data_IF_747465959444
#
_entry.id   IF_747465959444
#
_cell.length_a   1.000
_cell.length_b   1.000
_cell.length_c   1.000
_cell.angle_alpha   90.00
_cell.angle_beta   90.00
_cell.angle_gamma   90.00
#
_symmetry.space_group_name_H-M   'P 1'
#
loop_
_entity.id
_entity.type
_entity.pdbx_description
1 polymer ?
#
# COMPACT_ATOMS: atom_id res chain seq x y z
N UNK A 1 65.15 47.05 -29.27
CA UNK A 1 64.72 48.52 -29.97
C UNK A 1 63.48 48.09 -29.37
N UNK A 2 62.94 48.42 -28.30
CA UNK A 2 62.04 49.90 -28.12
C UNK A 2 60.90 50.07 -28.62
N UNK A 3 59.99 50.07 -28.51
CA UNK A 3 59.04 51.26 -28.17
C UNK A 3 57.61 51.02 -27.11
N UNK A 4 57.80 51.67 -25.87
CA UNK A 4 56.72 51.75 -25.19
C UNK A 4 55.59 52.46 -25.71
N UNK A 5 54.13 52.34 -25.18
CA UNK A 5 53.11 53.68 -25.69
C UNK A 5 51.90 52.79 -24.79
N UNK A 6 51.97 53.66 -23.59
CA UNK A 6 50.44 53.22 -22.27
C UNK A 6 50.20 54.60 -22.98
N UNK A 7 48.22 54.35 -23.29
CA UNK A 7 47.38 55.24 -23.18
C UNK A 7 46.10 54.38 -22.58
N UNK A 8 45.29 54.47 -21.24
CA UNK A 8 44.35 55.38 -21.00
C UNK A 8 42.81 54.98 -20.51
N UNK A 9 42.62 55.50 -19.67
CA UNK A 9 41.46 54.93 -18.95
C UNK A 9 40.40 55.05 -19.70
N UNK A 10 39.12 54.21 -19.35
CA UNK A 10 37.83 54.70 -19.53
C UNK A 10 36.66 53.55 -18.49
N UNK A 11 36.23 54.03 -17.61
CA UNK A 11 35.17 53.61 -16.85
C UNK A 11 34.35 53.44 -17.62
N UNK A 12 33.16 52.28 -17.92
CA UNK A 12 32.02 52.14 -18.20
C UNK A 12 30.98 51.74 -17.50
N UNK A 13 30.82 52.04 -16.46
CA UNK A 13 29.42 51.13 -15.66
C UNK A 13 28.24 51.30 -16.30
N UNK A 14 27.88 50.02 -16.91
CA UNK A 14 26.76 49.99 -17.44
C UNK A 14 25.50 49.12 -16.06
N UNK A 15 24.73 50.12 -15.94
CA UNK A 15 23.58 50.07 -14.70
C UNK A 15 22.68 49.73 -15.98
N UNK A 16 22.35 47.90 -15.68
CA UNK A 16 21.22 47.75 -16.39
C UNK A 16 19.94 47.57 -15.48
N UNK A 17 19.30 48.92 -15.43
CA UNK A 17 18.09 49.08 -14.91
C UNK A 17 16.85 47.66 -15.10
N UNK A 18 16.70 46.74 -14.25
CA UNK A 18 15.96 46.03 -14.56
C UNK A 18 14.28 46.17 -14.15
N UNK A 19 13.65 46.79 -15.28
CA UNK A 19 12.38 47.01 -15.16
C UNK A 19 11.46 46.09 -14.61
N UNK A 20 10.66 46.36 -13.89
CA UNK A 20 9.74 45.05 -13.15
C UNK A 20 8.53 45.21 -13.63
N UNK A 21 8.39 44.75 -14.95
CA UNK A 21 6.91 45.15 -15.11
C UNK A 21 6.34 43.58 -14.97
N UNK A 22 5.04 43.75 -14.26
CA UNK A 22 4.47 42.92 -13.58
C UNK A 22 3.84 41.89 -14.96
N UNK A 23 4.23 40.91 -14.44
CA UNK A 23 3.42 39.69 -15.40
C UNK A 23 1.84 39.93 -15.81
N UNK A 24 1.24 39.95 -16.58
CA UNK A 24 0.04 39.93 -16.74
C UNK A 24 -0.58 38.70 -15.80
N UNK A 25 -1.12 39.18 -15.28
CA UNK A 25 -2.49 38.64 -14.08
C UNK A 25 -3.37 37.60 -15.06
N UNK A 26 -2.67 36.30 -14.95
CA UNK A 26 -4.21 35.73 -16.06
C UNK A 26 -5.43 35.71 -15.40
N UNK A 27 -6.13 35.73 -15.73
CA UNK A 27 -7.95 35.85 -15.37
C UNK A 27 -8.14 35.20 -14.63
N UNK A 28 -8.19 35.84 -13.50
CA UNK A 28 -8.54 34.56 -12.10
C UNK A 28 -9.73 33.61 -12.45
N UNK A 29 -9.39 32.47 -12.76
CA UNK A 29 -11.04 31.73 -12.67
C UNK A 29 -11.17 32.21 -11.31
N UNK A 30 -12.26 32.51 -10.97
CA UNK A 30 -12.99 32.56 -9.83
C UNK A 30 -13.25 30.87 -9.37
N UNK A 31 -12.29 30.56 -8.08
CA UNK A 31 -12.70 29.58 -7.24
C UNK A 31 -14.07 29.04 -7.02
N UNK A 32 -14.72 28.34 -8.05
CA UNK A 32 -15.45 27.95 -7.92
C UNK A 32 -15.77 27.34 -6.23
N UNK A 33 -17.13 28.23 -5.85
CA UNK A 33 -17.11 27.73 -3.81
C UNK A 33 -17.07 26.24 -3.89
N UNK A 34 -15.83 25.95 -2.81
CA UNK A 34 -15.79 24.30 -2.19
C UNK A 34 -16.66 24.28 -1.97
N UNK A 35 -17.43 23.54 -2.77
CA UNK A 35 -18.87 22.87 -2.15
C UNK A 35 -18.49 22.52 -1.32
N UNK A 36 -19.75 22.97 -0.15
CA UNK A 36 -19.40 22.51 1.42
C UNK A 36 -19.65 21.03 1.87
N UNK A 37 -18.55 20.79 2.06
CA UNK A 37 -18.33 18.94 2.07
C UNK A 37 -19.14 18.56 3.24
N UNK A 38 -20.24 17.80 2.91
CA UNK A 38 -21.13 16.90 3.87
C UNK A 38 -20.25 16.35 5.25
N UNK A 39 -20.87 16.30 6.50
CA UNK A 39 -20.30 15.02 7.33
C UNK A 39 -20.72 13.74 7.12
N UNK A 40 -19.48 12.97 7.59
CA UNK A 40 -20.37 11.38 6.96
C UNK A 40 -21.02 10.73 7.75
N UNK A 41 -22.55 10.23 7.29
CA UNK A 41 -23.48 9.65 7.92
C UNK A 41 -23.01 9.27 9.18
N UNK A 42 -24.18 9.62 10.42
CA UNK A 42 -24.11 8.60 11.64
C UNK A 42 -24.16 7.54 12.13
N UNK A 43 -23.31 6.74 12.72
CA UNK A 43 -22.69 5.42 12.57
C UNK A 43 -21.65 5.02 11.37
N UNK A 44 -21.67 5.74 10.45
CA UNK A 44 -20.47 5.17 9.74
C UNK A 44 -18.72 4.95 10.23
N UNK A 45 -18.38 4.36 9.89
CA UNK A 45 -16.93 3.79 10.47
C UNK A 45 -15.82 4.83 10.29
N UNK A 46 -15.04 4.79 10.94
CA UNK A 46 -13.80 5.63 11.15
C UNK A 46 -12.43 4.94 9.89
N UNK A 47 -12.79 3.69 10.01
CA UNK A 47 -12.06 3.25 9.38
C UNK A 47 -12.71 1.86 8.51
N UNK A 48 -11.97 1.13 7.65
CA UNK A 48 -12.74 0.11 6.99
C UNK A 48 -11.39 -0.40 6.81
N UNK A 49 -10.91 -1.60 6.92
CA UNK A 49 -9.95 -2.41 6.50
C UNK A 49 -10.71 -3.61 5.70
N UNK A 50 -10.21 -3.60 4.29
CA UNK A 50 -10.09 -4.84 3.25
C UNK A 50 -8.48 -5.83 3.27
N UNK A 51 -8.81 -6.43 4.18
CA UNK A 51 -8.13 -7.82 3.86
C UNK A 51 -8.13 -8.94 3.27
N UNK A 52 -7.02 -9.08 2.16
CA UNK A 52 -6.65 -10.16 1.38
C UNK A 52 -5.78 -11.18 1.57
N UNK A 53 -6.28 -12.53 2.28
CA UNK A 53 -5.64 -13.90 2.31
C UNK A 53 -4.56 -14.24 1.48
N UNK A 54 -3.53 -14.98 1.61
CA UNK A 54 -2.80 -15.10 0.29
C UNK A 54 -2.93 -16.74 0.04
N UNK A 55 -2.15 -17.13 -0.59
CA UNK A 55 -2.26 -18.35 -1.29
C UNK A 55 -1.95 -19.50 -0.16
N UNK A 56 -2.93 -20.90 -0.36
CA UNK A 56 -3.59 -21.59 0.55
C UNK A 56 -2.01 -22.49 1.03
N UNK A 57 -0.77 -21.82 0.72
CA UNK A 57 0.73 -22.09 1.27
C UNK A 57 1.05 -22.80 0.12
N UNK A 58 2.56 -23.45 0.90
CA UNK A 58 3.09 -24.00 0.00
C UNK A 58 3.58 -25.61 0.46
N UNK A 59 3.35 -26.50 -0.36
CA UNK A 59 2.38 -26.97 -1.86
C UNK A 59 1.11 -26.32 -1.61
N UNK A 60 0.33 -25.93 -2.41
CA UNK A 60 -0.88 -25.52 -2.38
C UNK A 60 -1.20 -26.22 -4.10
N UNK A 61 -1.94 -27.43 -3.62
CA UNK A 61 -1.90 -28.33 -5.64
C UNK A 61 -3.69 -27.53 -5.90
N UNK A 62 -3.62 -27.11 -6.85
CA UNK A 62 -4.52 -26.51 -7.27
C UNK A 62 -4.95 -24.86 -7.39
N UNK A 63 -3.99 -24.40 -6.39
CA UNK A 63 -4.17 -23.68 -6.56
C UNK A 63 -4.71 -21.96 -7.91
N UNK A 64 -5.88 -20.80 -8.27
CA UNK A 64 -5.89 -20.51 -6.57
C UNK A 64 -7.24 -21.01 -5.57
N UNK A 65 -7.61 -22.06 -6.51
CA UNK A 65 -9.25 -22.56 -6.52
C UNK A 65 -9.57 -23.09 -4.53
N UNK A 66 -8.00 -23.22 -4.10
CA UNK A 66 -8.24 -23.63 -2.74
C UNK A 66 -8.01 -22.58 -1.98
N UNK A 67 -7.28 -21.50 -2.14
CA UNK A 67 -7.53 -20.07 -1.29
C UNK A 67 -9.13 -20.05 -0.44
N UNK A 68 -8.42 -18.92 0.69
CA UNK A 68 -9.80 -18.62 1.39
C UNK A 68 -8.78 -18.04 2.30
N UNK A 69 -9.85 -16.56 3.10
CA UNK A 69 -9.89 -15.59 3.96
C UNK A 69 -9.64 -16.20 5.27
N UNK A 70 -8.11 -16.95 5.35
CA UNK A 70 -7.43 -17.31 6.63
C UNK A 70 -7.42 -16.16 7.77
N UNK A 71 -7.43 -14.70 7.56
CA UNK A 71 -6.93 -14.05 7.92
C UNK A 71 -8.08 -13.99 9.31
N UNK A 72 -9.31 -13.81 8.82
CA UNK A 72 -10.41 -13.67 9.46
C UNK A 72 -10.69 -14.43 10.53
N UNK A 73 -10.26 -15.58 10.11
CA UNK A 73 -10.69 -16.99 10.82
C UNK A 73 -9.42 -17.08 12.15
N UNK A 74 -8.36 -16.54 11.50
CA UNK A 74 -6.72 -16.68 12.59
C UNK A 74 -6.93 -15.46 13.28
N UNK A 75 -8.05 -14.41 13.42
CA UNK A 75 -7.99 -13.56 14.42
C UNK A 75 -6.79 -12.13 14.02
N UNK A 76 -6.23 -12.30 12.83
CA UNK A 76 -5.25 -11.50 12.53
C UNK A 76 -5.98 -10.60 11.56
N UNK A 77 -6.91 -10.22 11.22
CA UNK A 77 -7.78 -9.35 10.88
C UNK A 77 -8.67 -8.53 11.95
N UNK A 78 -8.77 -9.13 13.26
CA UNK A 78 -9.37 -8.61 14.21
C UNK A 78 -7.91 -8.24 15.00
N UNK A 79 -7.01 -8.64 15.22
CA UNK A 79 -6.06 -8.10 16.26
C UNK A 79 -5.88 -6.62 15.49
N UNK A 80 -5.77 -6.27 13.94
CA UNK A 80 -5.28 -5.28 13.62
C UNK A 80 -6.54 -4.23 13.54
N UNK A 81 -7.85 -4.83 13.42
CA UNK A 81 -9.13 -4.15 13.75
C UNK A 81 -9.01 -3.10 15.12
N UNK A 82 -9.07 -4.52 16.74
CA UNK A 82 -8.71 -4.33 18.06
C UNK A 82 -7.77 -2.82 17.90
N UNK A 83 -6.17 -2.78 17.57
CA UNK A 83 -5.47 -1.36 17.72
C UNK A 83 -6.06 -0.77 16.71
N UNK A 84 -7.19 -0.30 15.93
CA UNK A 84 -7.81 0.76 15.38
C UNK A 84 -8.77 1.01 16.69
N UNK A 85 -9.39 0.21 17.01
CA UNK A 85 -10.08 0.32 18.46
C UNK A 85 -10.02 0.84 19.41
N UNK A 86 -8.98 0.39 19.76
CA UNK A 86 -8.03 0.81 21.00
C UNK A 86 -7.88 2.41 20.81
N UNK A 87 -7.84 3.21 19.96
CA UNK A 87 -7.67 4.70 19.41
C UNK A 87 -9.19 4.92 19.93
N UNK A 88 -10.10 4.21 19.84
CA UNK A 88 -11.36 5.30 20.18
C UNK A 88 -12.45 4.88 18.61
N UNK A 89 -11.55 4.37 17.35
CA UNK A 89 -12.60 4.53 16.57
C UNK A 89 -13.43 3.02 16.08
N UNK A 90 -14.66 3.48 15.49
CA UNK A 90 -15.41 2.77 14.69
C UNK A 90 -14.57 1.98 13.86
N UNK A 91 -14.30 0.48 13.74
CA UNK A 91 -13.88 0.19 12.77
C UNK A 91 -14.71 -1.06 12.04
N UNK A 92 -14.73 -1.06 10.86
CA UNK A 92 -15.44 -1.87 9.67
C UNK A 92 -14.11 -2.78 9.19
N UNK A 93 -14.67 -3.87 8.71
CA UNK A 93 -13.60 -5.38 8.48
C UNK A 93 -14.31 -6.09 7.25
N UNK A 94 -13.04 -6.49 6.28
CA UNK A 94 -13.97 -7.07 5.15
C UNK A 94 -12.89 -7.74 4.98
N UNK A 95 -12.90 -9.57 4.88
CA UNK A 95 -11.93 -10.73 4.41
C UNK A 95 -12.05 -10.82 2.96
N UNK A 96 -11.11 -10.75 2.15
CA UNK A 96 -11.01 -11.60 0.76
C UNK A 96 -10.54 -12.53 0.61
N UNK A 97 -10.32 -13.59 -0.16
CA UNK A 97 -9.62 -14.44 -0.53
C UNK A 97 -8.67 -13.90 -2.12
N UNK A 98 -7.28 -14.14 -2.32
CA UNK A 98 -6.44 -14.55 -2.92
C UNK A 98 -6.77 -15.59 -4.43
N UNK A 99 -7.98 -14.52 -5.41
CA UNK A 99 -8.68 -15.23 -6.10
C UNK A 99 -9.45 -13.81 -7.25
N UNK A 100 -9.37 -13.80 -8.19
CA UNK A 100 -9.76 -12.97 -8.95
C UNK A 100 -11.78 -13.20 -8.37
N UNK A 101 -12.24 -13.60 -8.86
CA UNK A 101 -13.51 -13.93 -8.94
C UNK A 101 -14.16 -14.75 -7.43
N UNK A 102 -15.57 -14.72 -6.73
CA UNK A 102 -16.02 -14.79 -5.87
C UNK A 102 -15.71 -17.10 -6.72
N UNK A 103 -15.86 -17.71 -5.32
CA UNK A 103 -15.16 -18.82 -5.57
C UNK A 103 -15.73 -20.08 -4.57
N UNK A 104 -15.68 -21.15 -4.94
CA UNK A 104 -16.27 -22.29 -4.20
C UNK A 104 -14.74 -22.76 -3.31
N UNK A 105 -13.95 -22.95 -2.24
CA UNK A 105 -13.21 -22.94 -1.35
C UNK A 105 -13.15 -24.17 -1.02
N UNK A 106 -12.41 -25.49 -1.50
CA UNK A 106 -12.26 -26.98 -0.47
C UNK A 106 -11.60 -26.86 0.63
N UNK A 107 -10.79 -25.85 0.80
CA UNK A 107 -10.36 -25.96 2.20
C UNK A 107 -11.26 -24.82 3.31
N UNK A 108 -11.82 -23.92 3.31
CA UNK A 108 -12.96 -23.63 3.76
C UNK A 108 -14.21 -23.75 3.21
N UNK A 109 -15.10 -24.87 2.82
CA UNK A 109 -15.75 -25.53 2.50
C UNK A 109 -17.02 -24.72 2.40
N UNK A 110 -16.74 -22.83 2.13
CA UNK A 110 -17.75 -22.28 1.53
C UNK A 110 -16.92 -21.58 0.25
N UNK A 111 -18.35 -20.69 -0.28
CA UNK A 111 -18.32 -19.33 -1.03
C UNK A 111 -17.47 -18.52 -0.40
N UNK A 112 -16.43 -18.16 -1.27
CA UNK A 112 -15.32 -17.11 -0.84
C UNK A 112 -15.38 -16.00 -1.58
N UNK A 113 -15.22 -14.42 -1.11
CA UNK A 113 -15.10 -13.80 -1.82
C UNK A 113 -13.85 -13.26 -2.70
N UNK A 114 -13.32 -13.13 -3.65
CA UNK A 114 -12.15 -12.46 -4.47
C UNK A 114 -12.39 -11.02 -4.76
N UNK A 115 -11.08 -10.27 -5.43
CA UNK A 115 -10.89 -9.32 -5.60
C UNK A 115 -11.79 -8.60 -6.39
N UNK A 116 -12.72 -8.55 -7.54
CA UNK A 116 -13.90 -8.13 -8.11
C UNK A 116 -14.90 -7.89 -7.00
N UNK A 117 -14.94 -8.51 -5.81
CA UNK A 117 -15.67 -8.46 -4.46
C UNK A 117 -15.81 -7.43 -3.64
N UNK A 118 -14.16 -7.45 -3.59
CA UNK A 118 -13.27 -6.29 -2.53
C UNK A 118 -13.56 -4.86 -3.57
N UNK A 119 -13.19 -4.93 -4.89
CA UNK A 119 -13.71 -3.55 -5.92
C UNK A 119 -14.88 -3.49 -5.37
N UNK A 120 -15.80 -3.85 -5.84
CA UNK A 120 -17.16 -3.65 -5.35
C UNK A 120 -17.46 -2.91 -4.41
N UNK A 121 -16.43 -3.57 -3.01
CA UNK A 121 -17.05 -2.95 -1.82
C UNK A 121 -15.98 -1.60 -1.46
N UNK A 122 -15.15 -1.57 -1.94
CA UNK A 122 -14.35 -0.40 -2.43
C UNK A 122 -15.03 0.80 -2.74
N UNK A 123 -15.73 0.87 -3.59
CA UNK A 123 -16.97 2.02 -4.60
C UNK A 123 -17.80 1.78 -3.80
N UNK A 124 -18.20 1.30 -3.01
CA UNK A 124 -19.39 1.27 -1.87
C UNK A 124 -19.43 1.94 -0.87
N UNK A 125 -18.05 1.71 -0.24
CA UNK A 125 -16.99 2.61 0.39
C UNK A 125 -16.90 3.75 0.54
N UNK A 126 -16.24 4.12 -1.13
CA UNK A 126 -15.88 5.66 -1.44
C UNK A 126 -17.42 6.37 -1.63
N UNK A 127 -18.12 5.81 -2.39
CA UNK A 127 -19.39 6.41 -2.30
C UNK A 127 -20.00 7.21 -1.26
N UNK A 128 -20.18 6.08 -0.20
CA UNK A 128 -20.85 5.84 0.84
C UNK A 128 -20.21 7.19 1.99
N UNK A 129 -19.04 6.97 2.46
CA UNK A 129 -18.25 7.19 3.69
C UNK A 129 -17.34 8.36 3.06
N UNK A 130 -16.32 8.58 2.04
CA UNK A 130 -15.55 8.84 1.84
C UNK A 130 -15.48 10.04 0.75
N UNK A 131 -16.05 10.18 -0.64
CA UNK A 131 -16.79 11.06 -1.35
C UNK A 131 -17.27 11.89 -1.15
N UNK A 132 -16.84 13.58 -1.37
CA UNK A 132 -17.83 14.87 -0.93
C UNK A 132 -17.90 15.06 1.01
N UNK A 133 -16.73 14.00 1.72
CA UNK A 133 -16.94 14.13 2.92
C UNK A 133 -16.15 14.95 3.38
N UNK A 134 -16.59 16.04 5.11
CA UNK A 134 -15.50 16.34 5.64
C UNK A 134 -14.53 15.75 6.71
N UNK A 135 -15.20 15.08 7.13
CA UNK A 135 -14.74 13.83 7.58
C UNK A 135 -14.34 12.27 7.62
N UNK A 136 -13.91 11.96 6.35
CA UNK A 136 -14.11 10.71 5.29
C UNK A 136 -13.87 9.47 6.34
N UNK A 137 -14.26 8.41 5.69
CA UNK A 137 -13.36 7.06 6.34
C UNK A 137 -12.41 7.14 5.61
N UNK A 138 -11.05 6.87 6.77
CA UNK A 138 -9.98 6.09 6.03
C UNK A 138 -10.03 4.61 5.78
N UNK A 139 -9.34 4.73 4.91
CA UNK A 139 -9.54 3.12 3.88
C UNK A 139 -8.24 2.31 4.14
N UNK A 140 -7.94 1.31 5.11
CA UNK A 140 -6.74 0.12 5.26
C UNK A 140 -6.75 -0.69 4.70
N UNK A 141 -5.84 -1.70 3.69
CA UNK A 141 -5.48 -2.22 3.16
C UNK A 141 -4.61 -3.66 3.69
N UNK A 142 -5.14 -5.00 4.00
CA UNK A 142 -4.57 -5.66 4.82
C UNK A 142 -4.08 -6.77 3.77
N UNK A 143 -2.45 -6.99 2.82
CA UNK A 143 -2.30 -8.33 2.82
C UNK A 143 -1.45 -9.22 3.22
N UNK A 144 -1.79 -10.10 2.91
CA UNK A 144 -0.67 -11.60 3.62
C UNK A 144 -0.38 -12.74 1.92
N UNK A 145 1.47 -12.58 1.99
CA UNK A 145 1.78 -13.38 0.92
C UNK A 145 0.83 -13.05 -0.61
N UNK A 146 0.69 -14.08 -1.50
CA UNK A 146 0.11 -13.36 -2.41
C UNK A 146 -0.95 -12.55 -2.35
N UNK A 147 -1.73 -12.03 -1.17
CA UNK A 147 -2.97 -11.15 -1.08
C UNK A 147 -2.32 -9.45 -0.87
N UNK A 148 -0.99 -9.27 -0.47
CA UNK A 148 -0.15 -8.28 -0.85
C UNK A 148 -0.11 -7.90 -2.42
N UNK A 149 0.18 -8.48 -3.35
CA UNK A 149 -0.32 -8.34 -5.05
C UNK A 149 -1.49 -7.93 -4.80
N UNK A 150 -2.73 -8.43 -4.46
CA UNK A 150 -3.92 -7.81 -4.77
C UNK A 150 -4.22 -6.05 -4.03
N UNK A 151 -3.70 -6.31 -2.66
CA UNK A 151 -4.04 -5.20 -2.35
C UNK A 151 -2.93 -3.80 -2.86
N UNK A 152 -1.95 -3.72 -3.41
CA UNK A 152 -1.24 -3.16 -4.49
C UNK A 152 -1.90 -3.03 -5.63
N UNK A 153 -2.87 -4.62 -6.21
CA UNK A 153 -3.17 -3.85 -7.45
C UNK A 153 -4.23 -3.18 -7.41
N UNK A 154 -5.02 -3.51 -6.10
CA UNK A 154 -6.14 -2.06 -6.11
C UNK A 154 -5.86 -0.77 -5.69
N UNK A 155 -4.89 -0.35 -5.43
CA UNK A 155 -4.12 0.63 -5.12
C UNK A 155 -3.88 1.23 -6.47
N UNK A 156 -2.87 0.67 -7.64
CA UNK A 156 -2.82 1.07 -8.49
C UNK A 156 -4.12 1.12 -9.79
N UNK A 157 -4.69 0.37 -9.75
CA UNK A 157 -6.11 0.28 -10.57
C UNK A 157 -6.81 1.93 -9.99
N UNK A 158 -6.97 2.27 -8.79
CA UNK A 158 -7.41 3.70 -8.56
C UNK A 158 -6.85 5.03 -7.91
N UNK A 159 -5.92 5.53 -8.68
CA UNK A 159 -5.06 6.20 -8.03
C UNK A 159 -5.65 7.52 -7.67
N UNK A 160 -6.54 7.71 -8.41
CA UNK A 160 -7.64 8.98 -7.09
C UNK A 160 -7.96 8.58 -6.15
N UNK A 161 -8.07 6.77 -5.18
CA UNK A 161 -8.54 7.16 -4.16
C UNK A 161 -7.26 6.98 -3.18
N UNK A 162 -7.47 7.63 -2.14
CA UNK A 162 -6.44 8.00 -1.08
C UNK A 162 -7.03 6.78 0.06
N UNK A 163 -5.77 6.39 0.20
CA UNK A 163 -5.59 4.65 1.28
C UNK A 163 -4.85 5.20 2.18
N UNK A 164 -5.51 5.35 3.66
CA UNK A 164 -4.72 5.76 4.96
C UNK A 164 -3.47 4.77 5.30
N UNK A 165 -3.73 3.50 5.36
CA UNK A 165 -2.48 2.88 5.60
C UNK A 165 -3.18 1.33 4.14
N UNK A 166 -1.47 1.04 3.95
CA UNK A 166 -1.31 -0.61 3.56
C UNK A 166 -0.33 -1.44 3.99
N UNK A 167 -0.94 -2.45 4.36
CA UNK A 167 -0.47 -3.38 5.44
C UNK A 167 0.25 -4.31 4.51
N UNK A 168 1.52 -4.83 4.50
CA UNK A 168 2.21 -6.00 3.95
C UNK A 168 2.76 -7.03 4.93
N UNK A 169 1.75 -8.46 5.27
CA UNK A 169 2.56 -9.26 5.99
C UNK A 169 2.58 -10.40 4.84
N UNK A 170 4.60 -9.86 4.90
CA UNK A 170 5.33 -11.23 4.13
C UNK A 170 5.10 -11.21 2.49
N UNK A 171 4.91 -10.18 2.07
CA UNK A 171 4.55 -9.78 0.45
C UNK A 171 5.27 -11.07 -0.52
N UNK A 172 4.53 -11.70 -1.36
CA UNK A 172 5.65 -12.58 -2.44
C UNK A 172 4.87 -12.72 -3.58
N UNK A 173 5.71 -12.86 -4.56
CA UNK A 173 5.12 -12.84 -6.10
C UNK A 173 4.73 -14.96 -6.47
N UNK A 174 6.07 -15.61 -5.95
CA UNK A 174 6.50 -16.63 -6.11
C UNK A 174 4.64 -17.15 -6.76
N UNK A 175 4.38 -17.59 -7.74
CA UNK A 175 3.39 -18.56 -9.12
C UNK A 175 2.23 -17.43 -8.82
N UNK A 176 2.20 -16.21 -8.48
CA UNK A 176 1.26 -15.28 -8.89
C UNK A 176 0.21 -15.59 -9.78
N UNK A 177 1.45 -14.79 -10.81
CA UNK A 177 0.89 -14.75 -12.41
C UNK A 177 0.52 -16.24 -12.70
N UNK A 178 1.36 -17.24 -12.99
CA UNK A 178 0.18 -18.24 -13.13
C UNK A 178 -0.44 -19.03 -12.37
N UNK A 179 -0.31 -18.79 -11.15
CA UNK A 179 -1.86 -19.23 -10.60
C UNK A 179 -3.40 -18.17 -11.05
N UNK A 180 -2.78 -17.24 -11.49
CA UNK A 180 -3.88 -16.05 -12.17
C UNK A 180 -4.28 -15.75 -13.15
N UNK A 181 -3.34 -16.27 -14.21
CA UNK A 181 -3.37 -16.28 -15.54
C UNK A 181 -4.36 -16.40 -16.26
N UNK A 182 -5.05 -17.95 -16.39
CA UNK A 182 -5.97 -18.24 -16.55
C UNK A 182 -7.35 -17.45 -16.41
N UNK A 183 -7.54 -16.88 -14.89
CA UNK A 183 -8.59 -16.61 -14.55
C UNK A 183 -8.56 -14.69 -15.37
N UNK A 184 -7.40 -14.20 -15.46
CA UNK A 184 -7.46 -12.93 -15.87
C UNK A 184 -7.82 -12.58 -17.42
N UNK A 185 -7.16 -13.80 -18.09
CA UNK A 185 -7.29 -13.99 -19.68
C UNK A 185 -8.54 -14.06 -19.65
N UNK A 186 -9.37 -15.22 -19.54
CA UNK A 186 -11.26 -15.49 -19.69
C UNK A 186 -11.87 -13.77 -18.88
N UNK A 187 -11.52 -13.24 -17.88
CA UNK A 187 -12.42 -11.96 -17.59
C UNK A 187 -12.05 -10.76 -18.86
N UNK A 188 -10.67 -10.88 -19.33
CA UNK A 188 -10.15 -9.83 -19.94
C UNK A 188 -11.35 -10.12 -21.50
N UNK A 189 -11.28 -11.91 -21.82
CA UNK A 189 -12.29 -12.37 -23.05
C UNK A 189 -13.27 -11.64 -23.30
N UNK A 190 -14.23 -11.53 -21.59
CA UNK A 190 -15.48 -11.17 -21.55
C UNK A 190 -15.71 -9.46 -21.62
N UNK A 191 -14.69 -8.88 -21.10
CA UNK A 191 -14.81 -7.37 -20.96
C UNK A 191 -14.04 -6.87 -22.29
N UNK A 192 -13.97 -7.67 -23.26
CA UNK A 192 -13.45 -7.29 -24.08
C UNK A 192 -11.95 -6.73 -24.57
N UNK A 193 -11.18 -6.49 -23.25
CA UNK A 193 -10.12 -5.94 -22.97
C UNK A 193 -9.66 -5.89 -21.47
N UNK A 194 -8.41 -5.43 -20.97
CA UNK A 194 -8.33 -4.91 -19.39
C UNK A 194 -9.23 -3.89 -18.80
N UNK A 195 -10.18 -3.77 -18.17
CA UNK A 195 -10.92 -2.67 -17.65
C UNK A 195 -10.50 -1.55 -16.53
N UNK A 196 -8.96 -2.19 -16.35
CA UNK A 196 -7.96 -1.39 -15.43
C UNK A 196 -7.37 -0.49 -16.16
N UNK A 197 -6.93 0.81 -15.79
CA UNK A 197 -6.13 1.72 -16.18
C UNK A 197 -4.11 1.05 -16.27
N UNK A 198 -4.19 -0.06 -15.60
CA UNK A 198 -3.01 -0.63 -15.31
C UNK A 198 -3.52 -2.22 -15.49
N UNK A 199 -2.49 -2.91 -16.09
CA UNK A 199 -2.53 -4.80 -16.32
C UNK A 199 -2.39 -5.08 -14.71
N UNK A 200 -3.34 -5.53 -14.02
CA UNK A 200 -3.60 -6.27 -12.86
C UNK A 200 -3.07 -7.82 -13.09
N UNK A 201 -2.76 -8.21 -14.05
CA UNK A 201 -2.84 -9.70 -14.29
C UNK A 201 -0.90 -9.84 -14.17
N UNK A 202 -0.15 -8.61 -14.19
CA UNK A 202 1.15 -8.52 -14.57
C UNK A 202 1.57 -7.85 -12.95
N UNK A 203 1.12 -8.42 -11.80
CA UNK A 203 1.18 -7.66 -10.57
C UNK A 203 2.81 -8.21 -9.62
N UNK A 204 3.46 -9.14 -10.55
CA UNK A 204 4.63 -9.43 -10.23
C UNK A 204 5.98 -9.04 -11.37
N UNK A 205 5.66 -8.37 -12.30
CA UNK A 205 6.21 -7.46 -13.24
C UNK A 205 7.06 -6.20 -12.20
N UNK A 206 8.39 -5.64 -12.60
CA UNK A 206 8.83 -4.59 -12.22
C UNK A 206 8.96 -3.92 -12.52
N UNK A 207 8.84 -2.68 -11.78
CA UNK A 207 9.22 -1.21 -12.48
C UNK A 207 10.37 -0.62 -12.13
N UNK A 208 10.80 0.66 -12.66
CA UNK A 208 12.13 0.87 -12.27
C UNK A 208 12.02 2.19 -11.36
N UNK A 209 12.37 2.31 -10.31
CA UNK A 209 12.85 3.25 -9.73
C UNK A 209 14.31 3.91 -9.43
N UNK A 210 14.09 4.96 -10.08
CA UNK A 210 15.89 5.23 -10.36
C UNK A 210 16.43 4.45 -11.52
N UNK A 211 17.64 3.79 -10.39
CA UNK A 211 18.75 2.62 -11.27
C UNK A 211 18.05 1.43 -11.22
N UNK A 212 17.10 0.92 -9.97
CA UNK A 212 16.59 0.10 -9.33
C UNK A 212 15.44 -0.51 -9.54
N UNK A 213 15.52 -2.01 -9.55
CA UNK A 213 14.33 -2.75 -10.17
C UNK A 213 13.10 -3.01 -8.87
N UNK A 214 12.05 -2.65 -8.95
CA UNK A 214 11.02 -3.09 -7.49
C UNK A 214 10.10 -3.82 -8.62
N UNK A 215 9.81 -5.19 -7.62
CA UNK A 215 8.11 -5.07 -8.07
C UNK A 215 7.24 -4.48 -7.72
N UNK A 216 6.25 -4.90 -8.44
CA UNK A 216 4.79 -3.52 -8.23
C UNK A 216 4.51 -3.81 -6.89
N UNK A 217 4.32 -5.04 -6.34
CA UNK A 217 4.21 -4.92 -4.83
C UNK A 217 5.13 -4.76 -4.07
N UNK A 218 6.38 -4.32 -4.11
CA UNK A 218 7.37 -3.60 -2.91
C UNK A 218 7.49 -2.06 -3.37
N UNK A 219 6.15 -0.95 -4.48
CA UNK A 219 6.15 0.28 -4.64
C UNK A 219 4.78 0.65 -3.79
N UNK A 220 5.80 1.37 -2.52
CA UNK A 220 4.16 2.64 -1.95
C UNK A 220 4.29 3.36 -3.15
N UNK A 221 2.53 3.14 -3.10
CA UNK A 221 2.12 4.12 -4.51
C UNK A 221 1.82 5.92 -3.37
N UNK A 222 1.62 7.37 -4.39
CA UNK A 222 1.60 8.19 -3.75
C UNK A 222 0.56 8.18 -3.44
N UNK A 223 -0.61 7.38 -3.97
CA UNK A 223 -2.37 7.37 -3.12
C UNK A 223 -2.05 6.61 -1.67
N UNK A 224 -0.91 6.41 -1.29
CA UNK A 224 -0.83 5.73 0.22
C UNK A 224 -0.16 6.44 1.30
N UNK A 225 -1.19 6.88 2.33
CA UNK A 225 0.01 7.88 2.93
C UNK A 225 0.91 6.81 3.96
N UNK A 226 0.60 5.80 3.96
CA UNK A 226 1.22 4.73 5.41
C UNK A 226 1.35 3.39 4.86
N UNK A 227 2.35 2.72 4.37
CA UNK A 227 3.08 1.52 4.47
C UNK A 227 3.86 0.85 5.42
N UNK A 228 3.14 -0.26 6.29
CA UNK A 228 3.53 -1.11 7.34
C UNK A 228 3.80 -2.42 6.25
N UNK A 229 4.92 -2.99 6.89
CA UNK A 229 5.87 -4.04 6.34
C UNK A 229 6.08 -5.04 7.25
N UNK A 230 6.02 -6.11 7.05
CA UNK A 230 6.31 -7.11 8.35
C UNK A 230 6.88 -8.17 7.26
N UNK A 231 8.11 -8.39 7.63
CA UNK A 231 9.00 -9.82 6.57
C UNK A 231 8.97 -10.65 7.44
N UNK A 232 8.94 -12.19 7.13
CA UNK A 232 9.69 -13.27 7.99
C UNK A 232 11.04 -13.21 7.85
N UNK A 233 11.17 -14.69 9.19
CA UNK A 233 12.57 -14.93 9.17
C UNK A 233 13.59 -14.82 7.49
N UNK A 234 14.31 -14.37 7.43
CA UNK A 234 15.75 -14.52 6.26
C UNK A 234 15.89 -15.95 6.46
N UNK A 235 15.78 -17.04 5.27
CA UNK A 235 17.04 -17.91 5.40
C UNK A 235 18.42 -17.67 5.56
N UNK A 236 19.25 -17.29 6.40
CA UNK A 236 20.92 -17.44 5.87
C UNK A 236 21.54 -18.94 5.55
N UNK A 237 22.09 -18.75 4.59
CA UNK A 237 22.58 -19.84 3.96
C UNK A 237 23.95 -19.79 5.06
N UNK A 238 24.32 -21.21 5.86
CA UNK A 238 25.63 -21.43 6.33
C UNK A 238 25.25 -21.16 7.84
N UNK A 239 24.36 -21.19 8.33
CA UNK A 239 23.95 -21.42 10.26
C UNK A 239 23.21 -23.02 9.92
N UNK A 240 23.19 -23.43 9.36
CA UNK A 240 21.87 -24.49 9.55
C UNK A 240 22.78 -25.94 10.03
N UNK A 241 22.63 -26.15 11.58
CA UNK A 241 22.86 -27.79 11.82
C UNK A 241 21.59 -28.08 10.69
N UNK A 242 21.20 -29.94 10.95
CA UNK A 242 20.35 -30.58 10.28
C UNK A 242 18.53 -29.94 10.35
N UNK A 243 18.50 -29.21 11.31
CA UNK A 243 17.62 -28.24 11.88
C UNK A 243 17.21 -27.21 10.46
N UNK A 244 17.62 -26.70 9.60
CA UNK A 244 17.42 -25.57 8.72
C UNK A 244 15.74 -26.71 8.35
N UNK A 245 14.36 -26.69 8.69
CA UNK A 245 13.50 -27.23 8.46
C UNK A 245 13.32 -25.96 7.12
N UNK A 246 13.10 -27.08 5.60
CA UNK A 246 12.15 -26.10 4.52
C UNK A 246 11.50 -25.64 4.76
N UNK A 247 10.79 -24.58 6.00
CA UNK A 247 9.82 -23.69 6.28
C UNK A 247 9.93 -22.64 5.70
N UNK A 248 10.13 -21.90 5.00
CA UNK A 248 10.77 -20.09 5.10
C UNK A 248 10.91 -20.07 3.27
N UNK A 249 10.65 -20.87 2.75
CA UNK A 249 11.41 -21.11 1.04
C UNK A 249 10.73 -19.82 0.31
N UNK A 250 9.39 -19.73 1.09
CA UNK A 250 8.75 -18.19 0.38
C UNK A 250 8.58 -17.21 1.51
N UNK A 251 9.53 -16.30 1.25
CA UNK A 251 9.58 -15.04 2.16
C UNK A 251 9.60 -14.05 1.10
N UNK A 252 9.54 -12.51 2.02
CA UNK A 252 10.02 -11.15 1.26
C UNK A 252 11.20 -10.88 1.55
N UNK A 253 11.94 -10.09 0.71
CA UNK A 253 13.24 -9.66 0.71
C UNK A 253 13.58 -8.44 0.39
N UNK A 254 12.70 -7.84 -0.74
CA UNK A 254 12.82 -6.73 -1.23
C UNK A 254 11.75 -5.50 0.04
N UNK A 255 12.55 -4.53 0.64
CA UNK A 255 11.69 -3.98 1.32
C UNK A 255 11.52 -2.53 0.36
N UNK A 256 9.95 -2.39 0.53
CA UNK A 256 9.04 -1.36 0.20
C UNK A 256 10.02 -0.21 -0.02
N UNK A 257 9.68 0.78 -1.13
CA UNK A 257 10.28 1.86 -1.85
C UNK A 257 9.08 2.75 -2.26
N UNK A 258 9.24 3.88 -2.11
CA UNK A 258 8.77 5.51 -3.01
C UNK A 258 8.74 5.28 -4.66
N UNK A 259 8.00 5.66 -5.05
CA UNK A 259 8.60 6.04 -6.85
C UNK A 259 9.37 7.15 -6.99
N UNK A 260 9.76 7.77 -5.85
CA UNK A 260 10.64 8.28 -5.58
C UNK A 260 12.46 8.04 -5.00
N UNK A 261 12.28 6.98 -4.33
CA UNK A 261 13.35 6.17 -3.99
C UNK A 261 13.42 6.24 -2.60
N UNK A 262 12.49 7.16 -2.48
CA UNK A 262 12.70 7.20 -0.90
C UNK A 262 11.61 6.16 0.26
N UNK A 263 11.91 6.28 1.97
CA UNK A 263 11.73 5.63 2.20
C UNK A 263 10.25 6.10 2.85
N UNK A 264 10.18 6.95 2.63
CA UNK A 264 9.18 8.39 3.57
C UNK A 264 8.07 7.57 3.91
N UNK A 265 7.44 7.37 4.95
CA UNK A 265 5.67 6.65 5.57
C UNK A 265 5.56 5.04 5.57
N UNK A 266 6.57 4.70 4.85
CA UNK A 266 7.24 3.29 4.89
C UNK A 266 7.55 2.93 6.38
N UNK A 267 7.55 1.91 7.15
CA UNK A 267 7.92 1.28 8.01
C UNK A 267 7.89 -0.60 8.03
N UNK A 268 8.99 -0.68 8.42
CA UNK A 268 9.70 -2.67 8.22
C UNK A 268 9.99 -3.06 9.38
N UNK A 269 9.59 -4.24 9.62
CA UNK A 269 9.75 -5.35 10.69
C UNK A 269 10.31 -6.36 9.77
N UNK A 270 11.43 -6.95 10.33
CA UNK A 270 11.78 -8.23 10.05
C UNK A 270 12.02 -8.69 10.94
N UNK A 271 11.12 -10.16 10.95
CA UNK A 271 11.31 -11.17 12.00
C UNK A 271 12.34 -11.67 12.27
N UNK A 272 13.21 -11.92 13.33
CA UNK A 272 14.35 -12.89 13.22
C UNK A 272 13.57 -14.47 13.84
N UNK A 273 12.53 -14.96 13.87
CA UNK A 273 12.18 -16.24 14.29
C UNK A 273 11.29 -17.03 14.09
N UNK A 274 10.20 -16.19 12.96
CA UNK A 274 8.80 -16.52 12.53
C UNK A 274 9.15 -16.74 10.91
N UNK A 275 8.06 -17.82 10.48
CA UNK A 275 8.48 -17.89 9.40
C UNK A 275 7.34 -17.24 8.72
N UNK A 276 6.71 -17.81 7.43
CA UNK A 276 5.71 -16.31 6.05
C UNK A 276 4.05 -17.20 7.21
N UNK A 277 3.88 -17.92 7.23
CA UNK A 277 2.34 -18.65 8.21
C UNK A 277 2.64 -18.27 9.25
N UNK A 278 3.58 -17.75 10.43
CA UNK A 278 3.26 -17.65 11.39
C UNK A 278 3.20 -15.99 11.79
N UNK A 279 4.05 -15.25 11.49
CA UNK A 279 4.16 -13.76 11.83
C UNK A 279 2.46 -13.60 11.74
N UNK A 280 1.75 -14.26 10.90
CA UNK A 280 0.05 -13.91 10.90
C UNK A 280 -0.55 -14.08 12.10
N UNK A 281 0.11 -15.14 12.97
CA UNK A 281 -1.06 -15.17 14.40
C UNK A 281 -1.03 -13.94 15.13
N UNK A 282 -2.25 -13.90 15.38
CA UNK A 282 -2.04 -12.99 17.03
C UNK A 282 -1.34 -13.29 17.87
N UNK A 283 -0.60 -12.27 18.46
CA UNK A 283 0.50 -12.32 19.39
C UNK A 283 1.64 -12.93 19.16
N UNK A 284 2.20 -12.60 17.38
CA UNK A 284 3.32 -12.57 17.17
C UNK A 284 4.30 -11.79 17.30
N UNK A 285 5.06 -12.10 17.40
CA UNK A 285 6.53 -10.72 17.45
C UNK A 285 5.76 -9.74 16.19
N UNK A 286 5.57 -10.42 15.04
CA UNK A 286 5.28 -9.13 13.80
C UNK A 286 4.22 -8.62 13.98
N UNK A 287 3.20 -9.52 14.30
CA UNK A 287 1.61 -9.22 15.21
C UNK A 287 1.75 -7.91 16.03
N UNK A 288 2.57 -7.96 17.08
CA UNK A 288 2.42 -7.31 18.46
C UNK A 288 3.19 -6.06 17.67
N UNK A 289 4.45 -6.18 16.85
CA UNK A 289 4.86 -5.18 16.12
C UNK A 289 4.21 -4.14 15.79
N UNK A 290 3.74 -4.80 14.57
CA UNK A 290 2.08 -3.74 13.77
C UNK A 290 1.23 -3.32 14.55
N UNK A 291 0.69 -3.65 15.32
CA UNK A 291 -0.27 -3.37 16.31
C UNK A 291 0.04 -2.09 17.12
N UNK A 292 1.54 -2.44 17.69
CA UNK A 292 2.11 -1.10 18.30
C UNK A 292 2.16 0.17 17.66
N UNK A 293 2.21 -0.12 16.63
CA UNK A 293 2.84 0.48 15.45
C UNK A 293 1.74 1.34 15.33
N UNK A 294 0.72 0.77 14.58
CA UNK A 294 -0.99 1.32 14.42
C UNK A 294 -0.66 2.44 15.28
N UNK A 295 -0.79 2.21 16.55
CA UNK A 295 -1.49 3.17 17.88
C UNK A 295 -0.36 4.19 17.72
N UNK A 296 0.59 4.06 17.61
CA UNK A 296 1.67 5.48 17.64
C UNK A 296 1.65 5.87 16.66
N UNK A 297 1.19 5.17 15.23
CA UNK A 297 1.81 6.41 13.95
C UNK A 297 0.11 7.57 14.53
N UNK A 298 -1.00 6.71 15.14
CA UNK A 298 -2.31 7.60 15.42
C UNK A 298 -2.34 8.84 16.45
N UNK A 299 -1.60 8.07 17.51
CA UNK A 299 -1.03 8.89 18.81
C UNK A 299 -0.48 10.44 18.16
N UNK A 300 0.56 10.36 17.45
CA UNK A 300 1.04 11.32 17.30
C UNK A 300 0.79 12.52 16.09
N UNK A 301 -0.17 11.89 15.49
CA UNK A 301 -1.12 12.68 14.78
C UNK A 301 -2.17 13.45 15.27
N UNK A 302 -2.73 13.30 16.46
CA UNK A 302 -3.19 13.71 17.46
C UNK A 302 -3.34 14.48 18.51
N UNK A 303 -1.66 14.44 18.80
CA UNK A 303 -1.03 15.42 19.41
C UNK A 303 -0.87 16.90 18.76
N UNK A 304 -1.50 18.14 19.24
CA UNK A 304 -1.74 19.43 19.05
C UNK A 304 -0.20 19.94 18.61
N UNK A 305 0.15 20.33 17.76
CA UNK A 305 1.10 20.88 17.25
C UNK A 305 1.90 22.20 18.11
N UNK A 306 1.53 22.09 19.32
CA UNK A 306 2.22 23.02 20.49
C UNK A 306 3.13 22.80 20.81
N UNK A 307 3.73 21.53 21.02
CA UNK A 307 4.82 21.16 21.67
C UNK A 307 6.83 21.29 20.60
N UNK A 308 6.38 21.56 19.58
CA UNK A 308 8.23 22.05 18.90
C UNK A 308 7.65 23.47 18.88
N UNK A 309 7.54 24.34 19.65
CA UNK A 309 7.82 25.80 19.51
C UNK A 309 9.32 25.76 21.06
N UNK A 310 10.39 26.04 20.30
CA UNK A 310 11.63 26.72 20.91
C UNK A 310 12.09 25.85 22.08
N UNK A 311 13.52 25.58 21.87
CA UNK A 311 15.07 25.50 22.59
C UNK A 311 15.78 25.24 21.62
#
# INVERSE_FOLDING_TARGET
>A
MRHTLSLGALCGFLLVACSSAPLPRAPGIAASPLEALNPRPEGAPDVVILAVSGRCGVPCVGAPEPNHSYLERRGTLEAVAGAYRALGLKVRTYGYSAHLTAHYSRRSRRMEQGFLQMEARLHQVVADWVQGRSNPTRLVLLGHSHGTNWTHNLVRAYPEISFDTVIDLDGICYLWEDDNAGYFARYYAEQGGNPWRTDLARSCDVESVGRERYHVKDIAYPNVRTNLEVQSRRVIPGLGGEDVQAENVVFDRTYNVRLDGSRTGIFTFVSTLEGHNWLTLPGSIGMNWLTDRIQTLHQSATAPAELFGNR
#
